data_IF_881138082121
#
_entry.id   IF_881138082121
#
_cell.length_a   1.000
_cell.length_b   1.000
_cell.length_c   1.000
_cell.angle_alpha   90.00
_cell.angle_beta   90.00
_cell.angle_gamma   90.00
#
_symmetry.space_group_name_H-M   'P 1'
#
loop_
_entity.id
_entity.type
_entity.pdbx_description
1 polymer ?
#
# COMPACT_ATOMS: atom_id res chain seq x y z
N UNK A 1 -4.23 5.76 23.38
CA UNK A 1 -5.15 6.18 22.46
C UNK A 1 -6.43 6.42 22.99
N UNK A 2 -7.09 7.45 23.29
CA UNK A 2 -8.54 8.00 24.19
C UNK A 2 -9.99 7.45 23.71
N UNK A 3 -9.97 7.42 22.10
CA UNK A 3 -11.19 7.11 21.71
C UNK A 3 -11.23 6.50 20.33
N UNK A 4 -12.15 6.06 19.52
CA UNK A 4 -12.44 5.63 18.26
C UNK A 4 -12.21 6.44 16.73
N UNK A 5 -11.62 6.69 16.18
CA UNK A 5 -12.32 7.10 14.52
C UNK A 5 -13.54 6.91 14.07
N UNK A 6 -14.59 7.35 13.56
CA UNK A 6 -15.93 6.97 13.21
C UNK A 6 -15.79 5.79 12.14
N UNK A 7 -14.88 6.00 11.19
CA UNK A 7 -14.03 4.95 10.65
C UNK A 7 -14.00 3.67 10.67
N UNK A 8 -13.63 3.38 12.61
CA UNK A 8 -13.01 2.02 12.86
C UNK A 8 -14.40 1.77 13.69
N UNK A 9 -14.81 2.26 14.21
CA UNK A 9 -16.39 1.84 14.36
C UNK A 9 -17.39 0.85 13.00
N UNK A 10 -16.86 1.78 11.95
CA UNK A 10 -17.34 1.15 10.76
C UNK A 10 -16.58 -0.39 10.21
N UNK A 11 -15.30 -0.03 10.66
CA UNK A 11 -14.72 -1.12 10.58
C UNK A 11 -15.20 -2.67 11.57
N UNK A 12 -15.38 -2.20 12.93
CA UNK A 12 -15.34 -2.88 14.17
C UNK A 12 -16.95 -3.59 13.60
N UNK A 13 -17.47 -3.26 13.60
CA UNK A 13 -19.19 -3.09 12.90
C UNK A 13 -19.28 -4.58 11.42
N UNK A 14 -18.51 -3.65 10.71
CA UNK A 14 -18.33 -4.64 9.46
C UNK A 14 -18.25 -6.25 9.29
N UNK A 15 -17.29 -6.20 10.40
CA UNK A 15 -16.62 -7.56 10.86
C UNK A 15 -17.22 -8.33 11.94
N UNK A 16 -18.05 -8.04 12.21
CA UNK A 16 -18.89 -8.51 13.22
C UNK A 16 -19.63 -9.67 13.08
N UNK A 17 -19.99 -9.76 11.61
CA UNK A 17 -20.99 -10.49 11.26
C UNK A 17 -22.59 -10.46 11.64
N UNK A 18 -22.77 -9.05 12.40
CA UNK A 18 -23.67 -8.54 12.57
C UNK A 18 -24.69 -8.08 11.98
N UNK A 19 -26.15 -8.49 11.96
CA UNK A 19 -27.33 -7.66 10.86
C UNK A 19 -27.50 -6.77 11.49
N UNK A 20 -27.38 -6.35 12.40
CA UNK A 20 -28.18 -5.09 13.66
C UNK A 20 -27.30 -4.18 12.71
N UNK A 21 -28.37 -2.80 12.72
CA UNK A 21 -27.97 -1.46 12.15
C UNK A 21 -26.52 -1.39 13.18
N UNK A 22 -25.83 -0.26 12.52
CA UNK A 22 -24.46 0.33 13.18
C UNK A 22 -25.14 1.34 14.30
N UNK A 23 -26.25 2.33 13.63
CA UNK A 23 -26.97 3.45 14.95
C UNK A 23 -27.75 2.41 15.20
N UNK A 24 -28.04 2.78 16.37
CA UNK A 24 -29.43 2.37 17.52
C UNK A 24 -30.29 2.74 16.89
N UNK A 25 -31.48 2.31 17.14
CA UNK A 25 -33.04 3.24 17.23
C UNK A 25 -33.05 4.18 18.23
N UNK A 26 -33.23 5.85 17.61
CA UNK A 26 -33.06 6.97 18.49
C UNK A 26 -34.57 7.11 19.35
N UNK A 27 -35.27 6.23 19.27
CA UNK A 27 -36.45 6.40 20.05
C UNK A 27 -36.53 5.34 21.53
N UNK A 28 -35.23 4.80 21.52
CA UNK A 28 -35.55 3.81 22.63
C UNK A 28 -33.82 3.50 23.33
N UNK A 29 -34.04 3.10 24.59
CA UNK A 29 -33.01 2.92 25.60
C UNK A 29 -32.31 1.90 25.33
N UNK A 30 -30.85 1.54 25.00
CA UNK A 30 -29.88 0.96 24.25
C UNK A 30 -29.15 0.81 26.04
N UNK A 31 -28.62 -0.78 26.43
CA UNK A 31 -27.92 -0.72 27.31
C UNK A 31 -26.05 -0.86 26.92
N UNK A 32 -25.34 -0.40 27.53
CA UNK A 32 -23.53 -0.39 27.16
C UNK A 32 -23.32 -1.69 26.48
N UNK A 33 -23.84 -2.63 27.12
CA UNK A 33 -23.52 -4.29 26.61
C UNK A 33 -24.25 -4.52 25.32
N UNK A 34 -25.27 -4.37 24.89
CA UNK A 34 -26.05 -4.22 23.81
C UNK A 34 -25.08 -3.41 22.74
N UNK A 35 -25.08 -2.15 22.72
CA UNK A 35 -23.79 -1.45 21.95
C UNK A 35 -22.78 -2.23 21.79
N UNK A 36 -22.15 -2.53 22.65
CA UNK A 36 -20.73 -3.34 22.37
C UNK A 36 -21.18 -4.07 21.59
N UNK A 37 -21.83 -5.10 22.09
CA UNK A 37 -22.38 -6.61 21.07
C UNK A 37 -22.51 -6.64 19.97
N UNK A 38 -22.41 -4.87 19.11
CA UNK A 38 -22.81 -4.79 17.64
C UNK A 38 -21.11 -4.64 17.02
N UNK A 39 -20.11 -5.06 17.98
CA UNK A 39 -18.80 -4.90 17.41
C UNK A 39 -17.65 -5.86 17.79
N UNK A 40 -18.37 -7.26 18.15
CA UNK A 40 -17.60 -8.50 18.49
C UNK A 40 -18.02 -9.32 17.71
N UNK A 41 -17.72 -10.56 17.44
CA UNK A 41 -18.06 -11.93 17.08
C UNK A 41 -18.70 -12.28 17.69
N UNK A 42 -19.79 -12.98 17.40
CA UNK A 42 -20.03 -13.95 18.32
C UNK A 42 -19.97 -15.11 18.35
N UNK A 43 -20.34 -16.53 19.61
CA UNK A 43 -19.55 -17.51 19.53
C UNK A 43 -21.40 -17.89 18.29
N UNK A 44 -20.45 -18.83 17.45
CA UNK A 44 -21.37 -18.98 16.10
C UNK A 44 -21.49 -18.65 15.56
N UNK A 45 -20.78 -17.36 15.17
CA UNK A 45 -20.50 -16.40 14.06
C UNK A 45 -19.25 -16.49 13.83
N UNK A 46 -18.06 -17.28 14.22
CA UNK A 46 -16.58 -17.61 13.82
C UNK A 46 -16.30 -17.70 12.81
N UNK A 47 -15.16 -17.14 12.29
CA UNK A 47 -14.78 -17.52 11.13
C UNK A 47 -16.08 -17.61 9.58
N UNK A 48 -17.06 -16.61 9.87
CA UNK A 48 -18.41 -16.83 8.72
C UNK A 48 -17.84 -15.54 8.17
N UNK A 49 -17.43 -15.67 7.38
CA UNK A 49 -16.88 -14.55 6.04
C UNK A 49 -18.12 -14.31 5.12
N UNK A 50 -19.52 -14.70 4.62
CA UNK A 50 -20.24 -14.06 3.64
C UNK A 50 -20.72 -12.86 4.38
N UNK A 51 -20.75 -12.64 5.57
CA UNK A 51 -21.46 -11.72 5.86
C UNK A 51 -20.62 -10.82 6.06
N UNK A 52 -19.47 -10.63 6.29
CA UNK A 52 -18.20 -9.52 6.35
C UNK A 52 -18.14 -9.57 4.54
N UNK A 53 -18.33 -10.73 3.59
CA UNK A 53 -17.63 -9.95 2.46
C UNK A 53 -18.76 -8.98 1.81
N UNK A 54 -20.22 -9.34 2.36
CA UNK A 54 -21.70 -8.54 1.84
C UNK A 54 -21.70 -7.19 2.50
N UNK A 55 -21.19 -7.23 3.81
CA UNK A 55 -20.99 -5.91 4.12
C UNK A 55 -20.09 -4.90 3.32
N UNK A 56 -19.41 -5.38 3.34
CA UNK A 56 -17.95 -4.97 2.37
C UNK A 56 -18.18 -4.81 0.95
N UNK A 57 -19.51 -5.37 0.37
CA UNK A 57 -20.20 -5.20 -0.66
C UNK A 57 -21.14 -3.96 -0.56
N UNK A 58 -21.86 -3.92 0.26
CA UNK A 58 -22.94 -3.09 0.26
C UNK A 58 -21.87 -1.47 0.63
N UNK A 59 -20.49 -1.83 1.43
CA UNK A 59 -19.44 -0.16 1.49
C UNK A 59 -18.86 -0.22 0.25
N UNK A 60 -17.82 0.47 0.32
CA UNK A 60 -16.65 0.86 -0.70
C UNK A 60 -15.73 0.23 -0.99
N UNK A 61 -15.38 -0.44 0.25
CA UNK A 61 -13.86 -1.14 0.31
C UNK A 61 -13.85 -2.26 0.05
N UNK A 62 -12.62 -3.04 -0.36
CA UNK A 62 -12.18 -4.41 -0.68
C UNK A 62 -12.20 -5.09 0.83
N UNK A 63 -12.48 -6.61 0.30
CA UNK A 63 -12.93 -7.02 1.95
C UNK A 63 -11.60 -7.69 2.92
N UNK A 64 -10.57 -7.87 1.72
CA UNK A 64 -9.28 -8.44 2.44
C UNK A 64 -8.87 -8.41 4.24
N UNK A 65 -8.72 -7.00 4.47
CA UNK A 65 -8.42 -6.37 5.77
C UNK A 65 -9.46 -6.89 6.57
N UNK A 66 -10.77 -6.66 6.09
CA UNK A 66 -12.12 -6.88 7.01
C UNK A 66 -12.17 -8.60 7.58
N UNK A 67 -11.77 -9.34 6.58
CA UNK A 67 -11.88 -11.13 7.12
C UNK A 67 -10.41 -11.30 7.60
N UNK A 68 -9.25 -10.25 7.54
CA UNK A 68 -8.24 -10.34 8.35
C UNK A 68 -8.42 -10.56 9.82
N UNK A 69 -9.49 -9.17 10.21
CA UNK A 69 -9.58 -8.81 11.18
C UNK A 69 -10.79 -9.69 11.95
N UNK A 70 -11.87 -10.01 11.33
CA UNK A 70 -12.73 -11.11 11.35
C UNK A 70 -11.68 -12.09 11.88
N UNK A 71 -11.18 -13.21 11.35
CA UNK A 71 -10.01 -14.34 12.19
C UNK A 71 -9.71 -13.91 13.23
N UNK A 72 -9.25 -12.55 13.06
CA UNK A 72 -8.16 -12.28 14.79
C UNK A 72 -9.25 -12.24 15.44
N UNK A 73 -10.65 -11.83 14.98
CA UNK A 73 -11.54 -11.75 16.28
C UNK A 73 -12.33 -12.56 16.63
N UNK A 74 -12.56 -13.74 15.86
CA UNK A 74 -12.78 -14.89 15.66
C UNK A 74 -12.60 -15.57 16.78
N UNK A 75 -11.36 -15.58 17.29
CA UNK A 75 -10.45 -16.16 18.13
C UNK A 75 -10.83 -15.56 19.86
N UNK A 76 -11.41 -15.03 19.57
CA UNK A 76 -12.05 -14.11 20.94
C UNK A 76 -13.34 -13.71 21.13
N UNK A 77 -14.33 -14.91 20.28
CA UNK A 77 -16.06 -14.38 20.49
C UNK A 77 -16.53 -13.83 21.61
N UNK A 78 -17.28 -13.41 21.66
CA UNK A 78 -18.01 -11.98 22.93
C UNK A 78 -17.30 -11.21 23.38
N UNK A 79 -16.25 -11.06 23.26
CA UNK A 79 -14.88 -10.55 23.86
C UNK A 79 -14.96 -8.95 22.61
N UNK A 80 -14.98 -7.99 22.85
CA UNK A 80 -14.57 -6.60 22.30
C UNK A 80 -13.43 -5.97 23.37
N UNK A 81 -12.33 -5.98 22.33
CA UNK A 81 -10.78 -4.85 22.45
C UNK A 81 -10.73 -4.07 21.27
N UNK A 82 -10.44 -2.90 22.00
CA UNK A 82 -9.59 -1.69 21.08
C UNK A 82 -8.21 -1.96 20.30
N UNK A 83 -7.69 -3.01 20.71
CA UNK A 83 -6.20 -3.54 20.67
C UNK A 83 -6.04 -4.90 19.90
N UNK A 84 -7.54 -5.30 19.44
CA UNK A 84 -7.30 -6.20 17.66
C UNK A 84 -7.18 -5.85 16.69
N UNK A 85 -7.68 -4.62 16.40
CA UNK A 85 -7.20 -4.29 15.05
C UNK A 85 -6.08 -3.19 15.53
N UNK A 86 -5.01 -2.58 16.59
CA UNK A 86 -4.22 -2.03 16.56
C UNK A 86 -2.63 -3.19 16.67
N UNK A 87 -3.11 -4.26 17.05
CA UNK A 87 -2.47 -5.69 16.92
C UNK A 87 -2.23 -6.23 16.02
N UNK A 88 -3.22 -6.26 14.97
CA UNK A 88 -3.21 -6.81 13.16
C UNK A 88 -2.19 -5.66 12.75
N UNK A 89 -2.47 -4.84 12.69
CA UNK A 89 -1.90 -3.50 11.72
C UNK A 89 -0.17 -3.23 12.40
N UNK A 90 0.08 -3.56 13.71
CA UNK A 90 1.27 -3.87 13.93
C UNK A 90 2.28 -4.87 13.83
N UNK A 91 1.77 -6.01 13.12
CA UNK A 91 1.69 -7.25 12.26
C UNK A 91 2.37 -7.04 11.10
N UNK A 92 1.35 -6.48 10.70
CA UNK A 92 1.26 -5.87 9.23
C UNK A 92 3.14 -4.66 9.17
N UNK A 93 2.79 -3.91 10.31
CA UNK A 93 4.08 -2.85 9.80
C UNK A 93 5.18 -3.59 10.39
N UNK A 94 5.46 -4.78 10.62
CA UNK A 94 6.66 -5.14 11.22
C UNK A 94 7.06 -6.09 10.38
N UNK A 95 6.17 -6.43 9.48
CA UNK A 95 6.23 -7.29 8.07
C UNK A 95 6.94 -6.44 7.08
N UNK A 96 6.19 -4.87 7.13
CA UNK A 96 7.09 -3.76 6.30
C UNK A 96 7.89 -3.55 6.45
N UNK A 97 7.90 -3.43 7.75
CA UNK A 97 9.50 -3.35 8.26
C UNK A 97 10.41 -4.10 8.22
N UNK A 98 10.73 -4.92 7.80
CA UNK A 98 11.16 -6.30 7.70
C UNK A 98 11.49 -6.36 5.74
N UNK A 99 10.27 -6.10 5.19
CA UNK A 99 10.03 -5.73 3.81
C UNK A 99 11.17 -4.66 3.25
N UNK A 100 11.51 -3.35 4.20
CA UNK A 100 12.15 -2.19 3.93
C UNK A 100 13.32 -2.49 3.83
N UNK A 101 13.47 -3.35 5.60
CA UNK A 101 15.29 -4.14 5.42
C UNK A 101 15.57 -4.86 3.98
N UNK A 102 15.22 -5.70 4.28
CA UNK A 102 15.17 -6.75 2.44
C UNK A 102 15.17 -6.05 1.14
N UNK A 103 14.59 -4.59 0.52
CA UNK A 103 14.70 -3.99 -0.32
C UNK A 103 16.00 -2.71 -0.29
N UNK A 104 16.17 -2.46 0.63
CA UNK A 104 17.81 -1.89 1.25
C UNK A 104 19.12 -2.83 0.46
N UNK A 105 18.91 -4.11 1.45
CA UNK A 105 19.43 -4.90 1.42
C UNK A 105 19.79 -5.34 -0.24
N UNK A 106 18.69 -5.78 -0.94
CA UNK A 106 18.91 -6.03 -2.59
C UNK A 106 19.53 -4.92 -3.26
N UNK A 107 18.59 -3.88 -3.16
CA UNK A 107 18.88 -2.29 -3.76
C UNK A 107 20.52 -2.36 -4.06
N UNK A 108 21.41 -2.11 -2.40
CA UNK A 108 22.77 -2.08 -2.32
C UNK A 108 23.41 -3.14 -3.05
N UNK A 109 24.98 -2.84 -3.33
CA UNK A 109 25.51 -4.01 -4.19
C UNK A 109 26.34 -4.81 -2.77
N UNK A 110 26.35 -5.98 -3.23
CA UNK A 110 26.87 -6.95 -2.13
C UNK A 110 27.95 -6.15 -1.30
N UNK A 111 28.85 -5.60 -2.16
CA UNK A 111 30.33 -5.15 -1.16
C UNK A 111 29.87 -3.63 -0.76
N UNK A 112 28.81 -3.38 -0.67
CA UNK A 112 28.38 -1.98 -0.05
C UNK A 112 29.42 -1.91 1.17
N UNK A 113 30.13 -1.21 1.76
CA UNK A 113 30.57 -0.79 3.04
C UNK A 113 29.73 -0.58 4.29
N UNK A 114 28.66 -0.32 3.89
CA UNK A 114 27.39 0.11 4.77
C UNK A 114 26.16 -0.24 5.00
N UNK A 115 26.26 -1.46 4.24
CA UNK A 115 24.99 -1.77 3.59
C UNK A 115 23.81 -2.47 4.79
N UNK A 116 24.07 -2.83 5.79
CA UNK A 116 23.56 -3.54 6.79
C UNK A 116 23.01 -1.93 8.02
N UNK A 117 24.03 -1.43 8.12
CA UNK A 117 23.57 -0.13 8.79
C UNK A 117 23.08 0.98 7.93
N UNK A 118 22.83 1.12 7.08
CA UNK A 118 21.82 2.10 5.95
C UNK A 118 20.54 1.09 6.04
N UNK A 119 20.49 0.02 5.67
CA UNK A 119 19.37 -0.67 5.93
C UNK A 119 18.52 -0.77 7.15
N UNK A 120 19.52 -0.87 8.25
CA UNK A 120 18.96 -0.78 9.86
C UNK A 120 17.98 0.52 9.92
N UNK A 121 18.73 1.78 9.74
CA UNK A 121 18.47 3.28 9.69
C UNK A 121 17.54 3.14 8.83
N UNK A 122 16.89 2.92 7.67
CA UNK A 122 15.74 3.20 7.06
C UNK A 122 15.05 2.65 7.26
N UNK A 123 14.95 1.59 7.95
CA UNK A 123 13.72 0.52 9.39
C UNK A 123 13.41 1.56 10.30
N UNK A 124 15.08 2.01 11.44
CA UNK A 124 14.31 3.23 11.56
C UNK A 124 13.50 4.33 11.40
N UNK A 125 14.30 4.82 10.32
CA UNK A 125 13.15 5.72 9.82
C UNK A 125 11.78 5.56 9.75
N UNK A 126 11.45 4.49 9.08
CA UNK A 126 10.09 3.63 8.77
C UNK A 126 9.36 3.62 10.09
N UNK A 127 9.95 3.17 11.28
CA UNK A 127 9.17 3.10 12.69
C UNK A 127 9.13 4.26 13.41
N UNK A 128 9.53 5.27 12.75
CA UNK A 128 9.14 7.05 13.57
C UNK A 128 8.45 7.87 12.68
N UNK A 129 8.19 7.54 11.77
CA UNK A 129 7.27 8.52 10.91
C UNK A 129 5.80 8.38 11.07
N UNK A 130 4.91 9.99 11.62
CA UNK A 130 3.84 9.87 11.48
C UNK A 130 3.06 8.90 11.16
N UNK A 131 3.00 8.94 9.75
CA UNK A 131 2.17 7.90 8.92
C UNK A 131 2.04 6.34 9.42
N UNK A 132 3.36 5.79 9.52
CA UNK A 132 3.41 4.60 9.85
C UNK A 132 2.65 4.45 11.17
N UNK A 133 2.59 5.24 12.44
CA UNK A 133 2.31 5.38 14.05
C UNK A 133 0.92 5.53 13.18
N UNK A 134 0.80 6.30 12.64
CA UNK A 134 -1.09 6.63 12.35
C UNK A 134 -1.24 5.42 11.62
N UNK A 135 -1.06 4.61 10.79
CA UNK A 135 -1.54 3.45 9.61
C UNK A 135 -1.67 2.22 11.11
N UNK A 136 -0.76 2.59 12.14
CA UNK A 136 -0.77 1.27 13.34
C UNK A 136 -1.76 1.57 14.26
N UNK A 137 -2.18 2.59 14.61
CA UNK A 137 -3.63 3.36 15.75
C UNK A 137 -4.75 3.10 14.91
N UNK A 138 -4.71 3.69 13.73
CA UNK A 138 -6.07 3.22 12.95
C UNK A 138 -6.47 2.13 12.69
N UNK A 139 -7.48 1.51 13.01
CA UNK A 139 -8.37 0.45 12.65
C UNK A 139 -8.66 0.40 11.00
N UNK A 140 -7.86 0.52 10.14
CA UNK A 140 -7.76 0.61 8.82
C UNK A 140 -7.18 -0.34 8.15
N UNK A 141 -7.46 -0.49 6.67
CA UNK A 141 -6.59 -1.14 6.07
C UNK A 141 -5.20 -0.65 5.70
N UNK A 142 -4.98 0.16 5.75
CA UNK A 142 -3.72 1.46 5.63
C UNK A 142 -2.53 0.68 5.62
N UNK A 143 -2.07 -0.07 7.27
CA UNK A 143 -0.78 -0.60 7.20
C UNK A 143 -0.57 -2.27 6.07
N UNK A 144 -1.78 -2.94 5.98
CA UNK A 144 -1.65 -3.81 5.31
C UNK A 144 -1.74 -3.14 3.99
N UNK A 145 -1.72 -2.01 3.43
CA UNK A 145 -1.84 -1.91 2.07
C UNK A 145 -0.51 -1.57 1.62
N UNK A 146 0.20 -1.00 3.08
CA UNK A 146 1.89 -0.30 2.92
C UNK A 146 2.85 -1.81 2.78
N UNK A 147 2.32 -2.74 3.72
CA UNK A 147 3.24 -4.24 3.80
C UNK A 147 2.69 -4.44 1.72
N UNK A 148 1.81 -4.47 1.04
CA UNK A 148 1.46 -5.26 0.27
C UNK A 148 2.79 -4.49 -0.99
N UNK A 149 2.86 -3.14 -0.61
CA UNK A 149 3.21 -2.01 -1.61
C UNK A 149 4.83 -2.25 -1.32
N UNK A 150 5.22 -2.63 -0.39
CA UNK A 150 6.51 -2.96 0.22
C UNK A 150 7.23 -4.44 0.03
N UNK A 151 6.34 -5.22 -0.16
CA UNK A 151 6.45 -6.34 -0.98
C UNK A 151 6.63 -6.38 -2.27
N UNK A 152 5.57 -5.72 -2.54
CA UNK A 152 5.85 -5.75 -4.45
C UNK A 152 7.22 -5.50 -4.55
N UNK A 153 7.23 -3.99 -3.62
CA UNK A 153 8.82 -3.64 -4.16
C UNK A 153 10.19 -4.18 -3.84
N UNK A 154 9.93 -5.22 -3.02
CA UNK A 154 11.13 -5.94 -2.84
C UNK A 154 11.34 -7.20 -4.38
N UNK A 155 9.63 -7.74 -4.39
CA UNK A 155 9.58 -8.41 -5.89
C UNK A 155 10.52 -7.45 -6.72
N UNK A 156 10.07 -6.73 -7.22
CA UNK A 156 10.16 -5.67 -8.38
C UNK A 156 12.14 -5.14 -8.05
N UNK A 157 12.47 -5.15 -6.65
CA UNK A 157 14.23 -5.18 -6.83
C UNK A 157 14.87 -6.34 -6.85
N UNK A 158 13.84 -7.50 -7.04
CA UNK A 158 14.59 -8.26 -7.26
C UNK A 158 14.62 -9.20 -8.54
N UNK A 159 13.30 -8.43 -8.76
CA UNK A 159 13.47 -8.74 -10.85
C UNK A 159 14.77 -8.30 -11.59
N UNK A 160 15.25 -7.07 -11.04
CA UNK A 160 16.41 -6.59 -11.29
C UNK A 160 17.65 -6.96 -11.17
N UNK A 161 17.20 -7.21 -9.80
CA UNK A 161 18.52 -8.41 -9.59
C UNK A 161 19.18 -9.74 -10.23
N UNK A 162 18.27 -10.31 -10.48
CA UNK A 162 17.87 -11.89 -11.21
C UNK A 162 17.46 -12.24 -12.23
N UNK A 163 17.99 -10.99 -13.03
CA UNK A 163 17.06 -10.69 -14.49
C UNK A 163 17.90 -11.82 -15.61
N UNK A 164 19.09 -12.14 -15.17
CA UNK A 164 19.65 -13.80 -15.90
C UNK A 164 19.30 -15.57 -14.93
N UNK A 165 18.42 -15.19 -13.92
CA UNK A 165 17.84 -16.33 -13.04
C UNK A 165 17.61 -17.03 -13.76
N UNK A 166 17.41 -18.60 -13.56
CA UNK A 166 17.00 -19.82 -14.08
C UNK A 166 15.39 -19.25 -14.49
N UNK A 167 14.82 -20.57 -14.76
CA UNK A 167 12.84 -20.53 -15.13
C UNK A 167 12.13 -20.10 -13.61
N UNK A 168 12.78 -21.69 -12.97
CA UNK A 168 12.10 -21.74 -11.47
C UNK A 168 12.11 -20.34 -10.51
N UNK A 169 13.49 -19.54 -10.54
CA UNK A 169 13.60 -18.76 -9.72
C UNK A 169 12.57 -17.42 -10.39
N UNK A 170 12.63 -17.48 -11.43
CA UNK A 170 11.84 -15.95 -12.76
C UNK A 170 10.29 -16.55 -12.08
N UNK A 171 10.12 -17.67 -12.02
CA UNK A 171 8.30 -18.01 -11.94
C UNK A 171 8.18 -17.86 -10.99
N UNK A 172 8.91 -17.92 -9.39
CA UNK A 172 8.88 -17.66 -7.98
C UNK A 172 8.37 -16.19 -8.19
N UNK A 173 9.39 -15.72 -8.54
CA UNK A 173 9.17 -14.05 -8.59
C UNK A 173 7.78 -13.24 -9.25
N UNK A 174 7.76 -14.10 -10.67
CA UNK A 174 6.44 -13.86 -10.99
C UNK A 174 5.26 -13.69 -10.23
N UNK A 175 5.07 -15.27 -9.68
CA UNK A 175 3.95 -15.72 -8.83
C UNK A 175 3.68 -15.19 -7.26
N UNK A 176 4.75 -14.45 -7.27
CA UNK A 176 4.70 -13.56 -5.92
C UNK A 176 4.58 -12.36 -6.04
N UNK A 177 4.83 -11.42 -7.49
CA UNK A 177 4.34 -10.40 -7.83
C UNK A 177 2.68 -10.26 -7.96
N UNK A 178 2.40 -11.69 -8.77
CA UNK A 178 1.07 -11.53 -9.15
C UNK A 178 -0.02 -12.32 -7.42
N UNK A 179 0.48 -12.55 -6.64
CA UNK A 179 -0.39 -12.89 -5.65
C UNK A 179 -0.35 -11.43 -4.86
N UNK A 180 1.03 -10.79 -4.36
CA UNK A 180 1.05 -9.42 -3.60
C UNK A 180 -0.31 -8.64 -4.67
N UNK A 181 -0.20 -8.34 -5.89
CA UNK A 181 -1.17 -7.51 -6.76
C UNK A 181 -2.35 -8.16 -6.69
N UNK A 182 -3.07 -9.30 -6.77
CA UNK A 182 -4.41 -9.60 -6.17
C UNK A 182 -4.55 -9.50 -4.69
N UNK A 183 -3.59 -9.58 -3.66
CA UNK A 183 -3.75 -9.23 -2.53
C UNK A 183 -4.15 -7.81 -2.23
N UNK A 184 -3.18 -6.63 -2.61
CA UNK A 184 -3.58 -5.40 -3.09
C UNK A 184 -4.63 -5.11 -3.37
N UNK A 185 -5.35 -5.56 -4.52
CA UNK A 185 -6.60 -5.27 -4.39
C UNK A 185 -7.18 -5.26 -4.05
N UNK A 186 -7.73 -6.76 -3.28
CA UNK A 186 -8.57 -6.88 -2.59
C UNK A 186 -8.37 -6.02 -1.15
N UNK A 187 -7.00 -5.62 -0.77
CA UNK A 187 -7.02 -4.73 0.68
C UNK A 187 -7.86 -3.38 0.24
N UNK A 188 -6.96 -2.55 -0.87
CA UNK A 188 -7.65 -1.18 -1.04
C UNK A 188 -6.89 -0.91 -2.58
N UNK A 189 -8.13 -0.26 -3.00
CA UNK A 189 -7.83 -0.18 -5.23
C UNK A 189 -6.65 0.68 -4.85
N UNK A 190 -6.51 1.48 -4.15
CA UNK A 190 -4.93 2.65 -4.01
C UNK A 190 -3.59 2.20 -4.13
N UNK A 191 -3.54 0.93 -3.60
CA UNK A 191 -2.41 0.54 -3.39
C UNK A 191 -2.02 -0.29 -4.17
N UNK A 192 -2.93 -0.36 -5.65
CA UNK A 192 -2.32 -0.99 -6.83
C UNK A 192 -1.82 0.03 -7.60
N UNK A 193 -1.44 1.23 -7.41
CA UNK A 193 -0.92 2.09 -8.43
C UNK A 193 0.41 1.76 -7.99
N UNK A 194 1.24 1.95 -6.70
CA UNK A 194 3.02 1.11 -6.66
C UNK A 194 2.89 0.28 -7.26
N UNK A 195 2.70 -0.99 -7.67
CA UNK A 195 2.41 -2.24 -8.33
C UNK A 195 2.86 -1.79 -9.75
N UNK A 196 1.68 -0.69 -10.11
CA UNK A 196 1.02 -0.38 -11.63
C UNK A 196 2.50 0.40 -12.15
N UNK A 197 2.89 1.41 -11.53
CA UNK A 197 4.31 2.34 -12.06
C UNK A 197 5.58 1.31 -11.68
N UNK A 198 5.48 0.84 -11.10
CA UNK A 198 6.82 -0.28 -10.76
C UNK A 198 7.32 -0.84 -11.80
N UNK A 199 5.45 -1.48 -12.35
CA UNK A 199 5.44 -2.71 -12.99
C UNK A 199 6.14 -1.65 -14.42
N UNK A 200 5.42 -0.43 -14.77
CA UNK A 200 5.99 0.48 -15.79
C UNK A 200 7.09 0.68 -16.01
N UNK A 201 8.00 0.85 -15.10
CA UNK A 201 9.07 0.77 -14.90
C UNK A 201 10.07 -0.18 -15.54
N UNK A 202 9.58 -0.96 -14.90
CA UNK A 202 10.32 -2.39 -15.54
C UNK A 202 10.07 -2.96 -17.35
N UNK A 203 8.90 -2.79 -17.59
CA UNK A 203 8.72 -2.82 -19.01
C UNK A 203 9.55 -1.85 -19.96
N UNK A 204 9.49 -0.27 -19.01
CA UNK A 204 10.63 0.76 -20.08
C UNK A 204 11.91 0.13 -20.22
N UNK A 205 12.43 -0.28 -18.80
CA UNK A 205 14.02 -0.86 -18.55
C UNK A 205 14.18 -1.78 -19.69
N UNK A 206 12.82 -3.06 -19.88
CA UNK A 206 13.38 -3.98 -20.68
C UNK A 206 13.20 -3.73 -22.21
N UNK A 207 12.36 -3.03 -22.80
CA UNK A 207 12.06 -2.37 -23.95
C UNK A 207 13.30 -1.45 -24.14
N UNK A 208 14.11 -0.66 -23.46
CA UNK A 208 15.56 0.33 -23.55
C UNK A 208 16.51 -1.01 -24.16
N UNK A 209 16.72 -1.55 -23.04
CA UNK A 209 17.96 -3.20 -23.03
C UNK A 209 17.51 -4.15 -23.93
N UNK A 210 16.60 -3.86 -24.66
CA UNK A 210 15.95 -5.06 -25.95
C UNK A 210 16.12 -6.36 -25.34
N UNK A 211 16.28 -6.83 -23.93
CA UNK A 211 16.48 -7.87 -23.86
C UNK A 211 15.66 -8.33 -22.63
N UNK A 212 15.20 -9.70 -22.54
CA UNK A 212 14.41 -10.44 -21.92
C UNK A 212 12.99 -9.71 -22.13
N UNK A 213 12.22 -9.50 -23.32
CA UNK A 213 11.09 -9.05 -23.85
C UNK A 213 9.86 -10.34 -23.43
N UNK A 214 10.15 -11.80 -23.53
CA UNK A 214 9.52 -12.85 -23.15
C UNK A 214 9.21 -12.92 -21.88
N UNK A 215 10.07 -12.49 -20.94
CA UNK A 215 10.09 -12.62 -19.26
C UNK A 215 9.25 -11.48 -19.22
N UNK A 216 9.20 -10.01 -19.43
CA UNK A 216 8.87 -8.97 -19.56
C UNK A 216 6.84 -9.08 -19.78
N UNK A 217 6.21 -9.26 -20.69
CA UNK A 217 5.18 -10.56 -21.21
C UNK A 217 4.91 -11.20 -20.57
N UNK A 218 5.36 -12.38 -19.67
CA UNK A 218 5.00 -13.58 -19.15
C UNK A 218 4.93 -12.58 -17.67
N UNK A 219 5.61 -11.53 -17.53
CA UNK A 219 5.20 -10.96 -16.28
C UNK A 219 4.25 -10.06 -16.36
N UNK A 220 3.97 -9.40 -17.33
CA UNK A 220 3.18 -8.35 -17.30
C UNK A 220 1.68 -9.10 -17.45
N UNK A 221 0.99 -10.03 -18.28
CA UNK A 221 0.72 -10.78 -18.12
C UNK A 221 0.10 -11.58 -16.66
N UNK A 222 0.86 -11.79 -15.96
CA UNK A 222 0.28 -12.53 -15.02
C UNK A 222 -0.08 -11.49 -13.91
N UNK A 223 0.92 -10.35 -13.91
CA UNK A 223 -0.22 -9.31 -13.09
C UNK A 223 -1.69 -8.64 -14.04
N UNK A 224 -1.81 -9.14 -14.84
CA UNK A 224 -3.18 -8.52 -15.60
C UNK A 224 -3.91 -9.76 -14.87
N UNK A 225 -4.03 -10.80 -15.15
CA UNK A 225 -4.77 -12.35 -14.90
C UNK A 225 -4.70 -12.08 -13.16
N UNK A 226 -3.53 -11.72 -12.09
CA UNK A 226 -3.90 -11.67 -11.12
C UNK A 226 -5.30 -10.79 -10.62
N UNK A 227 -5.15 -9.21 -11.22
CA UNK A 227 -6.01 -8.42 -11.28
C UNK A 227 -7.38 -8.92 -11.40
N UNK A 228 -7.04 -9.68 -12.88
CA UNK A 228 -8.87 -9.93 -13.27
C UNK A 228 -9.29 -11.13 -12.29
N UNK A 229 -8.58 -12.21 -11.52
CA UNK A 229 -9.05 -12.70 -10.58
C UNK A 229 -9.54 -11.89 -9.83
N UNK A 230 -9.03 -11.47 -9.14
CA UNK A 230 -8.97 -10.28 -7.85
C UNK A 230 -10.59 -9.49 -8.43
N UNK A 231 -10.92 -8.89 -9.51
CA UNK A 231 -12.40 -8.84 -9.90
C UNK A 231 -13.35 -9.95 -9.68
N UNK A 232 -12.98 -10.80 -10.50
CA UNK A 232 -13.70 -12.13 -10.98
C UNK A 232 -14.08 -12.74 -9.15
N UNK A 233 -12.70 -12.74 -7.96
CA UNK A 233 -13.64 -13.51 -6.60
C UNK A 233 -14.21 -11.73 -5.69
N UNK A 234 -14.09 -11.16 -6.40
CA UNK A 234 -14.29 -9.99 -5.67
C UNK A 234 -15.39 -8.87 -6.95
N UNK A 235 -16.67 -9.26 -7.42
CA UNK A 235 -17.26 -8.41 -8.64
C UNK A 235 -18.18 -7.11 -7.75
N UNK A 236 -18.11 -7.06 -6.88
CA UNK A 236 -18.60 -5.77 -6.08
C UNK A 236 -17.72 -4.90 -6.09
N UNK A 237 -16.65 -4.83 -6.83
CA UNK A 237 -15.58 -4.14 -6.50
C UNK A 237 -15.77 -2.42 -7.84
N UNK A 238 -16.29 -3.68 -9.20
CA UNK A 238 -17.31 -2.54 -10.33
C UNK A 238 -17.75 -1.91 -10.03
N UNK A 239 -18.96 -2.09 -8.87
CA UNK A 239 -19.64 -1.25 -8.14
C UNK A 239 -19.06 -0.25 -7.71
N UNK A 240 -18.08 -0.13 -6.69
CA UNK A 240 -16.94 0.62 -5.97
C UNK A 240 -16.06 1.49 -6.98
N UNK A 241 -16.04 1.32 -7.86
CA UNK A 241 -15.30 1.84 -8.62
C UNK A 241 -15.87 2.96 -10.01
N UNK A 242 -16.78 2.52 -10.33
CA UNK A 242 -17.71 2.61 -11.23
C UNK A 242 -19.30 3.26 -11.14
N UNK A 243 -19.63 2.70 -10.33
CA UNK A 243 -21.19 2.92 -9.90
C UNK A 243 -21.59 3.45 -8.29
N UNK A 244 -20.53 3.01 -7.71
CA UNK A 244 -20.99 3.88 -6.58
C UNK A 244 -20.38 5.53 -6.15
N UNK A 245 -21.19 5.88 -5.12
CA UNK A 245 -21.17 7.42 -4.90
C UNK A 245 -19.55 7.70 -4.79
N UNK A 246 -18.72 7.18 -3.71
CA UNK A 246 -16.94 7.35 -3.66
C UNK A 246 -16.36 6.91 -4.86
N UNK A 247 -16.65 6.21 -6.16
CA UNK A 247 -16.11 6.15 -7.44
C UNK A 247 -16.48 6.92 -8.31
N UNK A 248 -17.63 7.88 -8.39
CA UNK A 248 -18.36 8.82 -8.70
C UNK A 248 -17.64 10.12 -8.96
N UNK A 249 -17.20 10.21 -7.26
CA UNK A 249 -16.48 11.11 -6.42
C UNK A 249 -15.00 10.95 -7.20
N UNK A 250 -14.76 9.49 -7.02
CA UNK A 250 -12.72 9.83 -7.46
C UNK A 250 -12.92 10.06 -9.07
N UNK A 251 -13.78 9.98 -9.74
CA UNK A 251 -13.97 9.72 -11.47
C UNK A 251 -14.09 11.31 -12.10
N UNK A 252 -15.07 11.94 -10.91
CA UNK A 252 -15.61 13.56 -10.96
C UNK A 252 -13.97 14.27 -10.74
N UNK A 253 -13.65 13.85 -9.82
CA UNK A 253 -12.32 14.71 -9.24
C UNK A 253 -10.78 14.59 -9.80
N UNK A 254 -10.94 13.37 -10.53
CA UNK A 254 -9.86 13.16 -11.55
C UNK A 254 -9.67 14.37 -12.84
N UNK A 255 -11.05 14.39 -13.08
CA UNK A 255 -11.55 15.49 -14.35
C UNK A 255 -11.45 16.93 -13.92
N UNK A 256 -11.86 17.02 -12.28
CA UNK A 256 -12.04 18.03 -12.21
C UNK A 256 -10.79 18.76 -11.97
N UNK A 257 -10.97 20.39 -12.08
CA UNK A 257 -9.51 21.37 -11.73
C UNK A 257 -8.48 21.27 -12.63
N UNK A 258 -7.38 21.82 -12.75
CA UNK A 258 -6.54 21.28 -12.75
C UNK A 258 -5.22 20.23 -12.10
N UNK A 259 -4.29 20.18 -12.24
CA UNK A 259 -3.76 19.32 -11.58
C UNK A 259 -2.84 20.11 -10.38
N UNK A 260 -2.64 21.15 -11.23
CA UNK A 260 -1.95 22.49 -9.21
C UNK A 260 -2.86 22.10 -8.03
N UNK A 261 -4.40 22.66 -8.92
CA UNK A 261 -5.49 23.08 -7.91
C UNK A 261 -5.66 21.64 -7.03
N UNK A 262 -5.45 20.49 -7.47
CA UNK A 262 -5.89 19.50 -6.75
C UNK A 262 -4.49 19.18 -6.07
N UNK A 263 -3.34 19.56 -6.41
CA UNK A 263 -1.89 18.59 -5.85
C UNK A 263 -1.70 19.73 -4.90
N UNK A 264 -2.06 21.11 -4.70
CA UNK A 264 -0.96 22.53 -3.80
C UNK A 264 -1.83 21.66 -2.41
N UNK A 265 -3.06 21.70 -2.15
CA UNK A 265 -3.59 21.23 -1.06
C UNK A 265 -3.06 20.28 -0.23
N UNK A 266 -2.84 19.02 -1.22
CA UNK A 266 -2.12 17.76 -0.69
C UNK A 266 -0.54 17.80 -0.20
N UNK A 267 0.44 19.08 -0.83
CA UNK A 267 1.88 19.11 -0.31
C UNK A 267 1.72 19.35 1.09
N UNK A 268 1.22 20.23 1.74
CA UNK A 268 1.21 20.84 2.96
C UNK A 268 1.16 19.69 3.67
N UNK A 269 -0.27 18.80 3.50
CA UNK A 269 -1.48 18.06 4.52
C UNK A 269 -0.13 16.67 4.93
N UNK A 270 0.37 16.21 3.30
CA UNK A 270 1.19 15.09 3.38
C UNK A 270 2.91 15.34 3.65
N UNK A 271 3.45 16.35 3.70
CA UNK A 271 4.48 16.72 4.18
C UNK A 271 4.74 16.56 5.60
N UNK A 272 3.32 17.29 6.33
CA UNK A 272 3.74 17.45 8.00
C UNK A 272 3.15 15.73 8.12
N UNK A 273 2.26 15.44 7.71
CA UNK A 273 1.22 14.07 8.66
C UNK A 273 1.77 12.74 8.00
N UNK A 274 2.64 12.88 6.56
CA UNK A 274 3.22 11.45 6.11
C UNK A 274 4.81 11.48 6.02
N UNK A 275 5.40 12.77 5.60
CA UNK A 275 6.45 12.89 5.75
C UNK A 275 7.36 13.61 6.69
N UNK A 276 6.69 13.97 7.56
CA UNK A 276 7.68 14.14 8.70
C UNK A 276 8.68 15.65 8.30
N UNK A 277 8.03 16.34 7.67
CA UNK A 277 8.75 17.62 6.77
C UNK A 277 10.14 16.88 5.84
N UNK A 278 9.78 15.38 5.74
CA UNK A 278 11.03 14.92 4.80
C UNK A 278 10.55 15.27 2.96
N UNK A 279 9.45 15.56 2.46
CA UNK A 279 8.63 15.36 1.38
C UNK A 279 10.25 16.18 0.30
N UNK A 280 10.35 17.50 0.84
CA UNK A 280 11.54 18.27 -0.29
C UNK A 280 12.54 17.81 -0.53
N UNK A 281 13.17 17.46 0.62
CA UNK A 281 14.70 16.73 0.28
C UNK A 281 14.62 15.30 -0.11
N UNK A 282 13.17 14.47 0.19
CA UNK A 282 13.26 13.05 -0.59
C UNK A 282 13.23 13.42 -1.82
N UNK A 283 12.29 14.85 -2.94
CA UNK A 283 12.35 15.09 -3.87
C UNK A 283 13.78 15.55 -4.40
N UNK A 284 14.57 16.30 -3.54
CA UNK A 284 15.50 16.50 -4.04
C UNK A 284 16.59 15.50 -4.47
N UNK A 285 16.63 14.44 -3.54
CA UNK A 285 17.40 13.33 -3.45
C UNK A 285 17.08 12.48 -4.93
N UNK A 286 15.78 12.20 -5.06
CA UNK A 286 14.80 11.74 -6.62
C UNK A 286 15.66 11.99 -7.82
N UNK A 287 15.44 14.13 -7.75
CA UNK A 287 16.12 15.00 -8.74
C UNK A 287 17.41 14.35 -8.85
N UNK A 288 18.25 13.95 -7.57
CA UNK A 288 19.98 14.19 -7.90
C UNK A 288 19.94 12.82 -8.41
N UNK A 289 18.96 11.72 -7.77
CA UNK A 289 19.25 10.15 -8.34
C UNK A 289 19.25 10.35 -10.05
N UNK A 290 18.11 11.02 -10.84
CA UNK A 290 17.73 11.48 -11.94
C UNK A 290 18.70 12.00 -12.64
N UNK A 291 19.49 12.93 -12.28
CA UNK A 291 20.53 13.79 -13.11
C UNK A 291 21.72 12.64 -13.04
N UNK A 292 22.17 12.00 -12.25
CA UNK A 292 23.41 10.77 -11.80
C UNK A 292 22.85 9.84 -12.63
N UNK A 293 21.44 9.29 -13.06
CA UNK A 293 20.94 8.28 -14.20
C UNK A 293 21.49 8.82 -15.32
N UNK A 294 20.85 9.78 -15.90
CA UNK A 294 21.46 10.38 -17.11
C UNK A 294 22.85 10.59 -17.55
N UNK A 295 23.54 11.16 -16.62
CA UNK A 295 25.25 11.02 -16.75
C UNK A 295 25.51 9.49 -16.99
N UNK A 296 25.42 8.68 -16.25
CA UNK A 296 25.52 7.44 -16.11
C UNK A 296 25.34 6.67 -17.34
N UNK A 297 24.30 6.83 -17.82
CA UNK A 297 23.28 6.27 -19.37
C UNK A 297 24.14 6.82 -20.47
N UNK A 298 24.41 8.01 -20.25
CA UNK A 298 25.30 8.66 -21.95
C UNK A 298 26.48 8.62 -21.73
N UNK A 299 27.27 8.38 -20.54
CA UNK A 299 28.70 8.28 -19.96
C UNK A 299 29.27 6.67 -20.55
N UNK A 300 28.49 5.57 -21.17
CA UNK A 300 29.29 4.25 -21.29
C UNK A 300 30.14 4.06 -20.74
N UNK A 301 30.56 3.98 -19.55
CA UNK A 301 31.83 3.76 -18.29
C UNK A 301 31.87 3.12 -17.18
N UNK A 302 30.28 3.19 -16.89
CA UNK A 302 30.01 2.43 -15.03
C UNK A 302 29.52 0.96 -15.02
N UNK A 303 30.06 0.19 -13.97
CA UNK A 303 30.11 -1.18 -13.63
C UNK A 303 28.16 -1.00 -14.28
N UNK A 304 28.01 -2.07 -14.47
CA UNK A 304 26.48 -3.07 -14.40
C UNK A 304 25.75 -2.37 -13.14
N UNK A 305 26.60 -3.02 -12.04
CA UNK A 305 25.80 -2.69 -11.10
C UNK A 305 25.56 -1.85 -10.38
N UNK A 306 26.00 -0.52 -10.96
CA UNK A 306 25.51 1.09 -10.16
C UNK A 306 24.51 1.49 -11.31
N UNK A 307 24.55 1.19 -12.36
CA UNK A 307 23.52 1.24 -13.68
C UNK A 307 22.58 0.80 -13.15
N UNK A 308 21.93 -0.33 -12.80
CA UNK A 308 21.59 -1.18 -11.72
C UNK A 308 20.61 -0.34 -10.77
N UNK A 309 21.62 -0.11 -9.69
CA UNK A 309 21.12 0.64 -8.53
C UNK A 309 20.34 1.96 -8.51
N UNK A 310 21.13 2.69 -9.68
CA UNK A 310 20.30 4.05 -9.89
C UNK A 310 19.16 3.69 -10.83
N UNK A 311 19.16 2.72 -11.53
CA UNK A 311 17.67 2.67 -12.59
C UNK A 311 16.32 2.23 -10.94
N UNK A 312 16.63 1.52 -10.24
CA UNK A 312 16.12 0.82 -9.36
C UNK A 312 15.74 2.21 -8.43
N UNK A 313 16.57 3.00 -8.14
CA UNK A 313 16.32 4.50 -7.52
C UNK A 313 15.49 5.52 -7.97
N UNK A 314 15.70 5.38 -9.25
CA UNK A 314 14.47 6.13 -10.12
C UNK A 314 13.18 5.84 -10.47
N UNK A 315 13.16 4.44 -10.23
CA UNK A 315 12.28 3.83 -10.26
C UNK A 315 11.21 3.88 -9.49
N UNK A 316 11.78 3.50 -8.67
CA UNK A 316 11.06 3.77 -7.00
C UNK A 316 10.78 4.96 -6.86
N UNK A 317 11.58 6.59 -7.12
CA UNK A 317 11.02 7.60 -6.75
C UNK A 317 10.48 8.28 -7.73
N UNK A 318 10.15 7.73 -9.10
CA UNK A 318 9.30 7.99 -10.66
C UNK A 318 8.13 7.23 -9.77
N UNK A 319 8.11 6.23 -9.20
CA UNK A 319 6.50 5.12 -8.74
C UNK A 319 5.93 6.06 -7.97
N UNK A 320 6.82 6.83 -6.85
CA UNK A 320 6.49 7.09 -5.64
C UNK A 320 5.57 8.89 -5.82
N UNK A 321 6.45 9.61 -6.97
CA UNK A 321 6.20 10.61 -7.65
C UNK A 321 4.50 10.36 -8.22
N UNK A 322 4.60 9.75 -9.09
CA UNK A 322 3.47 9.76 -10.24
C UNK A 322 2.22 8.72 -9.05
N UNK A 323 2.61 7.70 -8.14
CA UNK A 323 1.34 7.58 -7.33
C UNK A 323 0.74 8.73 -6.17
N UNK A 324 1.50 9.74 -6.45
CA UNK A 324 1.71 11.11 -6.04
C UNK A 324 0.68 11.95 -6.34
N UNK A 325 0.75 12.01 -7.65
CA UNK A 325 -0.06 12.91 -8.70
C UNK A 325 -1.03 12.13 -8.91
N UNK A 326 -1.33 10.57 -9.63
CA UNK A 326 -2.28 10.06 -9.65
C UNK A 326 -3.80 10.02 -8.01
N UNK A 327 -2.82 9.77 -7.14
CA UNK A 327 -3.86 10.11 -5.61
C UNK A 327 -4.55 11.63 -5.05
N UNK A 328 -3.57 12.22 -5.64
CA UNK A 328 -4.12 13.68 -5.43
C UNK A 328 -5.07 14.00 -6.06
N UNK A 329 -5.27 13.09 -7.60
CA UNK A 329 -6.50 13.45 -8.47
C UNK A 329 -7.71 12.34 -8.45
N UNK A 330 -7.56 11.47 -7.47
CA UNK A 330 -9.08 10.68 -7.27
C UNK A 330 -9.04 10.60 -5.18
N UNK A 331 -8.27 11.03 -4.62
CA UNK A 331 -8.72 11.42 -3.59
C UNK A 331 -9.44 12.11 -2.88
N UNK A 332 -10.58 12.21 -1.56
CA UNK A 332 -11.50 12.84 -1.35
C UNK A 332 -10.44 13.94 -0.44
N UNK A 333 -11.03 15.32 -1.26
CA UNK A 333 -10.50 16.51 -0.35
C UNK A 333 -11.07 16.86 0.88
N UNK A 334 -10.85 15.82 2.12
CA UNK A 334 -11.59 15.82 3.27
C UNK A 334 -10.85 16.74 4.83
N UNK A 335 -9.57 17.26 3.94
CA UNK A 335 -8.77 17.72 4.51
C UNK A 335 -7.22 17.03 5.04
N UNK A 336 -6.92 17.14 6.52
CA UNK A 336 -5.89 16.12 6.42
C UNK A 336 -5.98 14.85 6.99
N UNK A 337 -7.32 14.53 7.03
CA UNK A 337 -6.98 12.69 7.05
C UNK A 337 -7.26 12.21 5.47
N UNK A 338 -7.45 12.95 4.38
CA UNK A 338 -7.04 12.77 3.31
C UNK A 338 -5.50 12.10 3.05
N UNK A 339 -4.87 12.56 3.82
CA UNK A 339 -2.97 12.10 3.67
C UNK A 339 -3.01 10.73 4.29
N UNK A 340 -3.85 10.20 4.96
CA UNK A 340 -4.03 8.67 5.12
C UNK A 340 -4.23 7.74 3.87
N UNK A 341 -4.72 8.33 2.32
CA UNK A 341 -4.78 7.70 1.16
C UNK A 341 -2.91 7.16 0.82
N UNK A 342 -2.40 8.18 1.33
CA UNK A 342 -0.95 8.01 0.85
C UNK A 342 0.25 7.17 1.60
N UNK A 343 0.08 6.68 2.85
CA UNK A 343 0.12 5.48 3.72
C UNK A 343 1.02 4.60 3.17
N UNK A 344 0.71 4.24 1.74
CA UNK A 344 0.61 2.86 0.97
C UNK A 344 1.85 2.97 0.17
N UNK A 345 1.95 4.56 -0.39
CA UNK A 345 3.12 5.24 -0.95
C UNK A 345 4.57 5.41 -0.44
N UNK A 346 3.91 5.96 0.90
CA UNK A 346 5.77 6.45 1.79
C UNK A 346 6.92 5.22 2.17
N UNK A 347 6.77 3.71 1.85
CA UNK A 347 7.52 3.10 1.80
C UNK A 347 8.25 3.55 0.95
N UNK A 348 7.96 3.91 -0.51
CA UNK A 348 9.03 3.96 -1.60
C UNK A 348 10.02 5.51 -1.70
N UNK A 349 9.84 6.50 -0.87
CA UNK A 349 10.35 7.52 -0.15
C UNK A 349 11.92 7.69 0.90
N UNK A 350 11.52 6.10 1.78
CA UNK A 350 12.19 5.93 2.93
C UNK A 350 13.60 5.36 1.98
N UNK A 351 13.90 5.13 0.69
CA UNK A 351 15.36 4.87 0.50
C UNK A 351 15.85 6.07 0.21
N UNK A 352 15.10 7.17 -0.25
CA UNK A 352 15.38 9.26 -0.37
C UNK A 352 15.93 9.64 1.00
N UNK A 353 14.93 9.49 1.87
CA UNK A 353 15.24 9.37 3.81
C UNK A 353 16.32 9.26 3.74
N UNK A 354 16.71 7.78 3.58
CA UNK A 354 18.19 7.24 4.78
C UNK A 354 19.16 7.91 3.79
N UNK A 355 18.91 8.14 2.44
CA UNK A 355 20.45 8.82 1.89
C UNK A 355 20.84 9.80 1.42
N UNK A 356 19.33 11.32 2.24
CA UNK A 356 19.29 12.13 2.35
C UNK A 356 19.73 13.03 3.68
N UNK A 357 20.02 12.14 5.06
CA UNK A 357 19.37 12.02 6.38
C UNK A 357 20.96 11.85 6.74
#
# INVERSE_FOLDING_TARGET
KQGFHEDEYYTYWSVSSNSESLVPSNMSWHSGQELQSRFFVRAGEQFSFDRVIQNQAEDVHPPLYYLALHVFMSLFANHFYKWFGILLNLLFSLITYVGILLVFLQIQGENARYRRELSLFAGFIYSILPSVISAVMLTRMYAMSTMWTAAYTLVFVLLFRYQDCGKKQFAGLVLSGAFICYCAFLTHYYALFVPFFLTVFYVLYTLIRRKGIVRMLVYGICMLVAISQAVLTYPACLSHIFGGYRGRDAISGFFAGTLFDRTAPFVGWINSSVFAGWMFPCLIGFLLCAVVGVICFAGGKKEQAEKRFVYQMFSIGGSCLFSFFVLTKLALMVGEDASRYFYPVVNLAIPFMAYTA
#
